data_IF_438105023723
#
_entry.id   IF_438105023723
#
_cell.length_a   1.000
_cell.length_b   1.000
_cell.length_c   1.000
_cell.angle_alpha   90.00
_cell.angle_beta   90.00
_cell.angle_gamma   90.00
#
_symmetry.space_group_name_H-M   'P 1'
#
loop_
_entity.id
_entity.type
_entity.pdbx_description
1 polymer ?
#
# COMPACT_ATOMS: atom_id res chain seq x y z
N UNK A 1 14.70 -5.30 -5.70
CA UNK A 1 14.26 -4.10 -6.49
C UNK A 1 15.65 -3.95 -7.14
N UNK A 2 16.16 -3.15 -8.62
CA UNK A 2 17.04 -2.65 -9.07
C UNK A 2 17.63 -1.93 -8.30
N UNK A 3 19.09 -1.50 -8.31
CA UNK A 3 20.14 -1.16 -7.36
C UNK A 3 19.95 0.10 -8.08
N UNK A 4 19.66 0.46 -9.63
CA UNK A 4 19.47 2.10 -10.08
C UNK A 4 18.34 2.62 -9.27
N UNK A 5 17.64 2.33 -9.44
CA UNK A 5 15.95 2.75 -8.68
C UNK A 5 16.46 3.32 -7.64
N UNK A 6 17.34 2.32 -7.16
CA UNK A 6 17.43 2.51 -5.39
C UNK A 6 18.41 4.19 -5.52
N UNK A 7 19.35 3.84 -6.37
CA UNK A 7 20.55 5.18 -6.44
C UNK A 7 19.45 6.49 -7.02
N UNK A 8 18.69 6.35 -7.84
CA UNK A 8 17.57 7.04 -7.98
C UNK A 8 16.49 7.78 -6.91
N UNK A 9 15.91 6.99 -6.09
CA UNK A 9 15.25 7.42 -5.23
C UNK A 9 16.23 8.05 -3.64
N UNK A 10 17.40 7.46 -3.26
CA UNK A 10 18.58 8.26 -2.82
C UNK A 10 18.78 9.73 -3.16
N UNK A 11 18.81 9.83 -4.48
CA UNK A 11 18.99 11.31 -5.22
C UNK A 11 17.92 12.44 -4.98
N UNK A 12 16.79 11.80 -4.73
CA UNK A 12 15.23 13.00 -4.78
C UNK A 12 15.50 13.43 -2.92
N UNK A 13 14.67 14.41 -2.68
CA UNK A 13 14.41 14.93 -1.56
C UNK A 13 13.65 14.11 -1.04
N UNK A 14 13.24 14.14 0.24
CA UNK A 14 11.90 13.79 1.20
C UNK A 14 11.18 14.00 0.58
N UNK A 15 10.08 13.03 0.86
CA UNK A 15 8.83 13.91 0.25
C UNK A 15 7.49 12.77 0.81
N UNK A 16 6.48 13.09 0.55
CA UNK A 16 5.41 12.23 1.32
C UNK A 16 4.86 10.63 1.28
N UNK A 17 6.26 10.47 -0.03
CA UNK A 17 6.48 8.98 -0.16
C UNK A 17 8.09 7.99 0.22
N UNK A 18 8.62 9.35 0.53
CA UNK A 18 10.34 9.03 0.60
C UNK A 18 10.85 9.55 2.04
N UNK A 19 11.56 8.72 2.42
CA UNK A 19 11.57 8.93 3.64
C UNK A 19 13.45 8.54 3.74
N UNK A 20 14.45 9.12 4.88
CA UNK A 20 15.09 8.75 5.14
C UNK A 20 15.65 8.63 6.34
N UNK A 21 16.44 8.05 6.99
CA UNK A 21 17.08 7.92 7.91
C UNK A 21 18.23 7.11 8.73
N UNK A 22 19.07 7.70 9.21
CA UNK A 22 20.44 7.58 9.92
C UNK A 22 20.52 5.82 10.34
N UNK A 23 19.31 5.51 10.59
CA UNK A 23 19.52 3.65 11.62
C UNK A 23 21.60 3.43 11.66
N UNK A 24 22.52 4.03 12.47
CA UNK A 24 23.61 3.30 12.22
C UNK A 24 23.41 1.96 13.01
N UNK A 25 23.26 1.98 14.33
CA UNK A 25 23.65 1.01 15.19
C UNK A 25 21.95 0.72 15.97
N UNK A 26 21.25 1.45 15.53
CA UNK A 26 19.53 1.13 15.83
C UNK A 26 18.56 1.82 15.38
N UNK A 27 17.02 0.87 15.42
CA UNK A 27 15.97 1.63 14.89
C UNK A 27 15.75 3.36 15.54
N UNK A 28 15.80 4.05 14.89
CA UNK A 28 15.28 5.47 15.05
C UNK A 28 14.03 5.29 15.58
N UNK A 29 13.57 6.01 16.78
CA UNK A 29 12.40 6.01 17.80
C UNK A 29 11.18 6.37 16.94
N UNK A 30 11.10 7.29 16.06
CA UNK A 30 10.42 7.82 15.35
C UNK A 30 10.18 6.93 14.00
N UNK A 31 10.39 5.67 13.76
CA UNK A 31 10.36 5.09 12.73
C UNK A 31 9.16 4.17 12.15
N UNK A 32 8.36 4.03 13.73
CA UNK A 32 7.28 3.50 13.44
C UNK A 32 6.24 4.08 13.36
N UNK A 33 6.26 5.72 13.73
CA UNK A 33 5.16 6.46 13.35
C UNK A 33 5.44 7.34 12.32
N UNK A 34 6.47 7.04 11.20
CA UNK A 34 6.75 7.48 9.69
C UNK A 34 6.18 6.10 9.35
N UNK A 35 6.34 4.77 9.88
CA UNK A 35 5.64 3.40 8.94
C UNK A 35 4.05 3.32 9.22
N UNK A 36 3.29 3.70 10.14
CA UNK A 36 2.07 4.05 10.53
C UNK A 36 1.79 5.20 9.89
N UNK A 37 2.45 6.36 9.57
CA UNK A 37 1.66 7.30 8.57
C UNK A 37 1.66 6.72 7.19
N UNK A 38 2.90 6.48 6.68
CA UNK A 38 2.68 5.72 5.49
C UNK A 38 1.66 4.49 5.34
N UNK A 39 1.51 3.74 6.01
CA UNK A 39 0.26 3.13 5.92
C UNK A 39 -1.15 3.49 5.79
N UNK A 40 -0.78 4.08 7.06
CA UNK A 40 -2.50 5.41 6.55
C UNK A 40 -2.55 6.18 5.66
N UNK A 41 -1.78 6.13 4.78
CA UNK A 41 -1.64 7.27 3.43
C UNK A 41 -1.56 6.26 2.36
N UNK A 42 -0.49 6.89 1.00
CA UNK A 42 -0.69 6.20 0.03
C UNK A 42 0.80 4.88 -0.14
N UNK A 43 1.60 4.95 1.20
CA UNK A 43 2.63 3.86 0.99
C UNK A 43 3.63 4.82 1.01
N UNK A 44 4.99 4.15 0.60
CA UNK A 44 5.93 5.12 0.57
C UNK A 44 7.14 4.34 0.35
N UNK A 45 8.75 4.49 0.33
CA UNK A 45 9.88 3.90 0.68
C UNK A 45 10.52 4.61 1.81
N UNK A 46 11.44 3.70 2.44
CA UNK A 46 12.11 4.28 3.58
C UNK A 46 13.31 3.72 3.52
N UNK A 47 14.53 4.21 3.77
CA UNK A 47 15.73 4.04 3.35
C UNK A 47 16.56 4.30 4.74
N UNK A 48 17.41 3.35 5.70
CA UNK A 48 17.66 2.93 6.65
C UNK A 48 19.57 3.19 6.52
N UNK A 49 20.13 3.93 7.12
CA UNK A 49 21.39 4.39 6.96
C UNK A 49 21.91 5.54 5.69
N UNK A 50 20.63 6.65 5.46
CA UNK A 50 20.78 7.48 4.83
C UNK A 50 20.43 8.76 5.79
N UNK A 51 21.50 10.12 5.67
CA UNK A 51 21.05 10.74 6.17
C UNK A 51 19.43 12.27 5.45
N UNK A 52 19.49 13.02 6.27
CA UNK A 52 18.29 13.84 5.61
C UNK A 52 18.64 14.34 4.17
N UNK A 53 20.10 14.62 3.80
CA UNK A 53 20.55 15.00 2.73
C UNK A 53 20.48 14.08 1.48
N UNK A 54 20.09 13.07 1.74
CA UNK A 54 20.52 11.77 0.48
C UNK A 54 22.09 11.50 0.78
N UNK A 55 22.85 11.40 1.92
CA UNK A 55 24.43 10.86 1.57
C UNK A 55 23.91 9.52 2.69
N UNK A 56 24.36 8.65 1.85
CA UNK A 56 24.94 7.10 2.90
C UNK A 56 25.48 7.37 3.67
N UNK A 57 25.01 7.35 4.88
CA UNK A 57 25.78 6.97 6.36
C UNK A 57 26.16 5.89 6.04
N UNK A 58 25.40 4.52 6.08
CA UNK A 58 25.70 3.22 6.19
C UNK A 58 25.25 2.87 8.10
N UNK A 59 24.69 1.53 7.88
CA UNK A 59 24.47 0.76 8.91
C UNK A 59 25.81 0.13 9.63
N UNK A 60 26.33 0.47 10.53
CA UNK A 60 27.08 -0.17 11.00
C UNK A 60 27.27 -1.95 10.84
N UNK A 61 28.28 -2.92 10.38
CA UNK A 61 28.01 -4.41 10.40
C UNK A 61 27.79 -5.12 11.08
N UNK A 62 27.93 -4.96 12.76
CA UNK A 62 27.45 -5.73 13.43
C UNK A 62 26.51 -5.27 14.13
N UNK A 63 25.24 -4.41 13.28
CA UNK A 63 24.40 -4.16 13.94
C UNK A 63 23.05 -4.40 13.17
N UNK A 64 23.67 -4.86 11.91
CA UNK A 64 22.62 -5.65 10.60
C UNK A 64 21.68 -6.22 11.09
N UNK A 65 22.44 -7.67 11.53
CA UNK A 65 21.15 -8.54 11.99
C UNK A 65 20.37 -8.17 13.16
N UNK A 66 20.35 -7.55 13.73
CA UNK A 66 19.92 -6.60 15.13
C UNK A 66 19.01 -5.49 14.43
N UNK A 67 19.19 -5.09 13.58
CA UNK A 67 18.18 -3.65 13.31
C UNK A 67 17.06 -4.91 12.30
N UNK A 68 17.47 -5.48 11.43
CA UNK A 68 16.71 -6.22 10.84
C UNK A 68 15.56 -7.22 11.67
N UNK A 69 16.35 -7.88 12.56
CA UNK A 69 15.44 -8.81 13.82
C UNK A 69 14.36 -7.69 14.33
N UNK A 70 14.96 -6.45 15.16
CA UNK A 70 14.15 -5.49 15.63
C UNK A 70 13.05 -4.97 14.95
N UNK A 71 13.40 -4.86 13.79
CA UNK A 71 11.77 -4.29 12.51
C UNK A 71 11.12 -5.81 12.34
N UNK A 72 11.23 -6.60 11.85
CA UNK A 72 10.72 -7.57 11.97
C UNK A 72 9.60 -7.75 12.80
N UNK A 73 10.39 -8.08 14.26
CA UNK A 73 9.46 -8.25 15.58
C UNK A 73 8.52 -7.22 15.93
N UNK A 74 8.94 -5.88 15.79
CA UNK A 74 8.43 -4.62 16.53
C UNK A 74 7.27 -4.24 15.64
N UNK A 75 7.53 -4.73 13.56
CA UNK A 75 6.05 -4.25 12.80
C UNK A 75 4.91 -5.48 12.95
N UNK A 76 5.42 -6.50 14.06
CA UNK A 76 4.80 -7.88 14.21
C UNK A 76 4.24 -7.23 15.25
N UNK A 77 4.38 -6.21 16.35
CA UNK A 77 4.44 -6.43 17.98
C UNK A 77 2.83 -4.79 17.63
N UNK A 78 1.41 -5.70 18.14
CA UNK A 78 0.36 -4.78 18.04
C UNK A 78 0.43 -3.45 19.07
N UNK A 79 1.61 -3.87 20.13
CA UNK A 79 1.82 -2.23 21.06
C UNK A 79 2.78 -1.33 20.42
N UNK A 80 3.21 -2.06 18.79
CA UNK A 80 4.07 -1.08 18.29
C UNK A 80 3.54 -0.48 17.42
N UNK A 81 2.67 -1.15 16.12
CA UNK A 81 1.96 -1.05 15.09
C UNK A 81 0.78 -1.73 15.53
N UNK A 82 -0.60 -1.42 15.14
CA UNK A 82 -2.08 -1.91 15.47
C UNK A 82 -3.00 -1.31 14.45
N UNK A 83 -3.45 -2.27 13.91
CA UNK A 83 -2.66 -3.81 13.81
C UNK A 83 -1.56 -3.65 13.42
N UNK A 84 -1.03 -5.04 13.43
CA UNK A 84 0.48 -5.13 12.89
C UNK A 84 0.25 -5.79 11.15
N UNK A 85 1.27 -4.92 10.72
CA UNK A 85 2.12 -5.22 9.97
C UNK A 85 3.84 -5.43 8.91
N UNK A 86 3.34 -6.65 8.64
CA UNK A 86 4.93 -7.16 9.33
C UNK A 86 5.76 -6.40 7.57
N UNK A 87 7.18 -5.99 8.30
CA UNK A 87 7.87 -5.60 7.01
C UNK A 87 9.39 -6.13 7.04
N UNK A 88 9.75 -6.73 6.04
CA UNK A 88 11.00 -6.76 5.93
C UNK A 88 11.93 -5.80 5.19
N UNK A 89 13.02 -5.51 5.65
CA UNK A 89 13.77 -4.70 4.96
C UNK A 89 14.40 -5.42 3.53
N UNK A 90 14.69 -4.79 2.87
CA UNK A 90 15.50 -4.83 1.74
C UNK A 90 17.26 -4.64 1.80
N UNK A 91 18.24 -5.52 1.85
CA UNK A 91 19.44 -4.96 2.05
C UNK A 91 20.18 -4.29 0.76
N UNK A 92 20.98 -3.65 0.58
CA UNK A 92 21.79 -3.19 -0.50
C UNK A 92 23.06 -2.38 0.34
N UNK A 93 24.10 -2.65 -0.63
CA UNK A 93 25.43 -2.38 -0.30
C UNK A 93 26.21 -1.23 -1.15
N UNK A 94 26.04 -0.01 -1.15
CA UNK A 94 26.85 0.69 -2.07
C UNK A 94 28.33 0.98 -1.31
N UNK A 95 29.14 1.65 -2.23
CA UNK A 95 31.05 1.35 -1.62
C UNK A 95 31.46 0.97 -0.35
N UNK A 96 30.91 -0.40 -0.39
CA UNK A 96 30.85 -0.75 1.00
C UNK A 96 30.12 -0.36 2.62
N UNK A 97 29.66 0.21 1.92
CA UNK A 97 28.30 0.63 2.86
C UNK A 97 27.17 0.51 2.91
N UNK A 98 26.04 -0.71 3.92
CA UNK A 98 25.52 -0.94 3.88
C UNK A 98 23.93 -0.07 4.41
N UNK A 99 23.02 -0.35 3.31
CA UNK A 99 21.60 0.47 3.82
C UNK A 99 20.48 -0.68 3.46
N UNK A 100 19.61 -0.36 4.22
CA UNK A 100 18.20 -0.97 4.16
C UNK A 100 17.01 -0.30 3.20
N UNK A 101 16.27 -0.68 2.25
CA UNK A 101 15.78 -0.49 2.20
C UNK A 101 13.89 -1.13 2.32
N UNK A 102 13.07 0.11 3.08
CA UNK A 102 11.60 -0.87 3.15
C UNK A 102 10.81 -0.42 3.03
N UNK A 103 9.71 -0.76 2.00
CA UNK A 103 8.72 -1.05 0.88
C UNK A 103 7.42 -0.90 1.85
N UNK A 104 7.19 0.45 2.44
CA UNK A 104 5.86 0.42 2.81
C UNK A 104 4.46 0.18 2.25
N UNK A 105 3.92 -0.53 1.55
CA UNK A 105 2.27 -0.54 0.92
C UNK A 105 1.33 0.03 1.48
N UNK A 106 0.87 1.36 0.45
CA UNK A 106 -0.90 1.20 1.54
C UNK A 106 -1.68 0.70 2.19
N UNK A 107 -1.81 0.58 3.30
CA UNK A 107 -2.85 -0.46 3.70
C UNK A 107 -4.06 0.18 3.62
N UNK A 108 -5.46 -1.29 3.45
CA UNK A 108 -6.44 -1.05 3.83
C UNK A 108 -7.40 -0.86 4.94
N UNK A 109 -6.52 -1.04 6.24
CA UNK A 109 -6.71 -0.90 7.62
C UNK A 109 -6.12 0.66 7.88
N UNK A 110 -6.61 0.89 9.16
CA UNK A 110 -6.01 2.27 9.76
C UNK A 110 -5.36 1.55 10.95
N UNK A 111 -4.08 2.14 10.76
CA UNK A 111 -3.42 1.82 11.80
C UNK A 111 -2.65 2.96 12.94
N UNK A 112 -2.36 1.97 14.09
CA UNK A 112 -1.55 3.56 14.89
C UNK A 112 -0.60 3.37 15.52
N UNK A 113 0.85 4.07 15.86
CA UNK A 113 1.79 4.16 16.44
C UNK A 113 1.63 4.14 17.62
N UNK A 114 2.05 3.16 18.81
CA UNK A 114 2.10 3.20 20.05
C UNK A 114 0.42 3.68 20.60
N UNK A 115 -0.53 3.00 20.16
CA UNK A 115 -2.01 4.05 20.27
C UNK A 115 -2.12 4.64 19.44
N UNK A 116 -1.41 5.79 19.02
CA UNK A 116 -1.38 6.95 18.08
C UNK A 116 -1.86 6.45 16.65
N UNK A 117 -2.83 7.79 16.39
CA UNK A 117 -3.05 7.73 14.89
C UNK A 117 -2.13 8.82 14.11
N UNK A 118 -1.21 8.52 12.97
CA UNK A 118 -0.40 8.68 12.43
C UNK A 118 -0.98 9.14 11.07
N UNK A 119 -1.07 10.44 10.17
CA UNK A 119 -0.96 10.62 9.03
C UNK A 119 0.45 11.48 8.42
N UNK A 120 0.63 11.54 7.04
CA UNK A 120 1.78 12.58 6.80
C UNK A 120 1.07 12.96 5.95
N UNK A 121 2.37 14.48 5.65
CA UNK A 121 2.02 15.75 4.72
C UNK A 121 3.74 15.63 3.99
N UNK A 122 3.54 17.00 3.07
CA UNK A 122 5.14 17.26 2.77
C UNK A 122 6.43 17.96 3.35
N UNK A 123 5.27 18.04 4.93
CA UNK A 123 6.27 18.63 6.23
C UNK A 123 6.76 17.47 6.88
N UNK A 124 6.18 16.41 6.85
CA UNK A 124 6.41 15.13 7.82
C UNK A 124 5.18 14.72 8.15
N UNK A 125 5.34 13.46 9.18
CA UNK A 125 4.48 13.34 9.65
C UNK A 125 4.00 13.63 11.02
N UNK A 126 2.27 13.85 10.95
CA UNK A 126 1.92 14.48 12.21
C UNK A 126 1.01 13.66 13.02
N UNK A 127 0.44 13.83 14.32
CA UNK A 127 -0.48 13.16 15.05
C UNK A 127 -1.87 13.20 14.95
N UNK A 128 -2.82 12.60 14.28
CA UNK A 128 -4.38 12.44 14.29
C UNK A 128 -5.05 12.72 15.51
N UNK A 129 -5.67 13.60 15.83
CA UNK A 129 -6.28 13.44 17.08
C UNK A 129 -7.39 13.62 17.52
N UNK A 130 -8.30 13.90 16.31
CA UNK A 130 -9.38 14.86 15.98
C UNK A 130 -10.52 13.50 15.65
N UNK A 131 -11.26 13.54 16.45
CA UNK A 131 -12.43 12.30 15.88
C UNK A 131 -12.98 12.45 14.45
N UNK A 132 -13.26 13.26 13.92
CA UNK A 132 -13.58 13.52 12.47
C UNK A 132 -12.47 13.37 11.36
N UNK A 133 -11.59 13.74 11.85
CA UNK A 133 -10.21 13.50 11.22
C UNK A 133 -9.82 11.81 10.87
N UNK A 134 -9.72 11.22 11.93
CA UNK A 134 -10.13 10.03 11.75
C UNK A 134 -11.07 9.39 11.41
N UNK A 135 -12.36 9.96 11.42
CA UNK A 135 -12.91 9.63 10.73
C UNK A 135 -13.05 9.47 9.11
N UNK A 136 -12.27 10.32 8.58
CA UNK A 136 -12.27 10.53 7.46
C UNK A 136 -11.04 9.96 6.92
N UNK A 137 -10.42 9.02 7.71
CA UNK A 137 -8.95 8.19 7.68
C UNK A 137 -9.60 7.03 7.26
N UNK A 138 -10.68 6.73 8.21
CA UNK A 138 -11.40 5.52 8.02
C UNK A 138 -12.12 5.70 6.70
N UNK A 139 -12.79 6.12 6.07
CA UNK A 139 -13.53 6.40 4.93
C UNK A 139 -12.19 6.11 4.28
N UNK A 140 -11.22 6.75 3.94
CA UNK A 140 -10.54 7.20 2.82
C UNK A 140 -10.10 5.54 2.54
N UNK A 141 -10.36 4.84 3.64
CA UNK A 141 -9.56 3.40 3.83
C UNK A 141 -10.56 2.37 3.16
N UNK A 142 -12.01 2.39 3.55
CA UNK A 142 -12.87 1.95 2.93
C UNK A 142 -13.28 1.91 1.78
N UNK A 143 -12.38 3.11 1.22
CA UNK A 143 -13.12 3.03 -0.53
C UNK A 143 -11.63 1.89 -1.04
N UNK A 144 -10.84 1.60 -0.52
CA UNK A 144 -9.53 0.83 -0.88
C UNK A 144 -9.99 -0.91 -1.04
N UNK A 145 -11.04 -1.47 -1.31
CA UNK A 145 -11.58 -2.64 -1.28
C UNK A 145 -10.44 -2.67 -2.54
N UNK A 146 -9.73 -4.21 -2.14
CA UNK A 146 -8.54 -4.70 -3.29
C UNK A 146 -9.50 -5.37 -4.30
N UNK A 147 -10.27 -6.01 -4.14
CA UNK A 147 -11.18 -6.48 -5.48
C UNK A 147 -11.78 -5.34 -6.62
N UNK A 148 -11.92 -3.85 -5.91
CA UNK A 148 -12.18 -2.62 -6.80
C UNK A 148 -10.45 -1.98 -7.60
N UNK A 149 -9.25 -2.67 -7.07
CA UNK A 149 -8.40 -2.25 -7.96
C UNK A 149 -8.49 -2.92 -9.20
N UNK A 150 -8.26 -1.63 -10.43
CA UNK A 150 -8.30 -1.63 -11.75
C UNK A 150 -7.38 -2.57 -12.15
N UNK A 151 -7.42 -3.68 -13.07
CA UNK A 151 -6.34 -5.00 -13.48
C UNK A 151 -6.12 -3.99 -15.10
N UNK A 152 -4.56 -3.07 -15.55
CA UNK A 152 -4.88 -2.91 -16.66
C UNK A 152 -4.41 -3.66 -17.53
N UNK A 153 -4.59 -4.67 -17.75
CA UNK A 153 -4.01 -6.10 -18.48
C UNK A 153 -5.33 -6.71 -18.74
N UNK A 154 -5.98 -6.83 -17.83
CA UNK A 154 -7.19 -6.98 -18.04
C UNK A 154 -7.95 -6.66 -19.19
N UNK A 155 -8.39 -7.64 -20.14
CA UNK A 155 -9.61 -6.85 -21.10
C UNK A 155 -10.41 -7.91 -21.37
N UNK A 156 -11.86 -7.18 -21.86
CA UNK A 156 -13.32 -8.24 -22.73
C UNK A 156 -12.92 -9.57 -22.77
N UNK A 157 -11.90 -9.91 -23.55
CA UNK A 157 -11.89 -11.50 -24.52
C UNK A 157 -11.11 -12.15 -23.37
N UNK A 158 -9.97 -11.80 -22.25
CA UNK A 158 -9.88 -12.65 -21.43
C UNK A 158 -10.71 -13.80 -20.83
N UNK A 159 -12.46 -13.07 -20.25
CA UNK A 159 -13.15 -13.71 -19.88
C UNK A 159 -13.41 -14.73 -20.32
N UNK A 160 -13.87 -16.19 -19.29
CA UNK A 160 -14.57 -17.35 -20.22
C UNK A 160 -16.13 -16.95 -20.75
N UNK A 161 -16.13 -17.35 -22.18
CA UNK A 161 -17.57 -17.32 -23.07
C UNK A 161 -18.63 -18.00 -22.37
N UNK A 162 -18.63 -18.79 -21.43
CA UNK A 162 -19.55 -19.77 -20.56
C UNK A 162 -19.71 -18.84 -19.76
N UNK A 163 -19.33 -18.17 -19.02
CA UNK A 163 -19.86 -17.30 -17.46
C UNK A 163 -20.73 -16.47 -17.80
N UNK A 164 -20.93 -15.74 -19.19
CA UNK A 164 -22.13 -15.01 -19.21
C UNK A 164 -23.96 -15.67 -19.42
N UNK A 165 -23.66 -17.07 -20.30
CA UNK A 165 -24.78 -18.04 -20.23
C UNK A 165 -25.07 -18.16 -18.79
N UNK A 166 -24.22 -18.55 -18.00
CA UNK A 166 -24.22 -19.56 -16.60
C UNK A 166 -24.77 -18.41 -15.70
N UNK A 167 -24.34 -17.22 -15.70
CA UNK A 167 -25.13 -15.98 -14.84
C UNK A 167 -26.50 -15.32 -15.50
N UNK A 168 -26.76 -15.44 -16.51
CA UNK A 168 -28.11 -15.36 -17.14
C UNK A 168 -29.06 -16.36 -16.80
N UNK A 169 -28.21 -17.49 -16.70
CA UNK A 169 -29.67 -19.01 -16.29
C UNK A 169 -29.95 -18.24 -14.82
N UNK A 170 -28.93 -18.15 -13.67
CA UNK A 170 -29.09 -18.05 -12.71
C UNK A 170 -29.75 -17.18 -12.44
N UNK A 171 -29.78 -16.12 -13.08
CA UNK A 171 -30.96 -14.75 -13.04
C UNK A 171 -32.11 -15.30 -13.29
N UNK A 172 -32.45 -15.54 -14.43
CA UNK A 172 -33.71 -16.37 -14.69
C UNK A 172 -34.58 -17.36 -13.88
N UNK A 173 -33.37 -18.07 -13.23
CA UNK A 173 -34.15 -18.91 -12.31
C UNK A 173 -34.39 -18.23 -10.92
N UNK A 174 -34.06 -16.93 -10.54
CA UNK A 174 -34.46 -16.28 -9.39
C UNK A 174 -35.48 -15.52 -9.89
N UNK A 175 -35.56 -14.76 -11.09
CA UNK A 175 -36.49 -13.68 -12.02
C UNK A 175 -36.28 -13.35 -13.23
N UNK A 176 -37.55 -14.42 -13.55
CA UNK A 176 -37.32 -14.15 -15.34
C UNK A 176 -37.64 -12.79 -15.97
N UNK A 177 -38.16 -11.78 -15.05
CA UNK A 177 -38.51 -10.67 -15.62
C UNK A 177 -37.20 -9.67 -14.91
N UNK A 178 -35.99 -10.42 -15.03
CA UNK A 178 -34.89 -9.80 -13.97
C UNK A 178 -34.15 -8.30 -15.72
N UNK A 179 -34.21 -7.45 -15.02
CA UNK A 179 -33.84 -5.86 -15.85
C UNK A 179 -32.28 -6.45 -16.35
N UNK A 180 -31.41 -7.12 -16.02
CA UNK A 180 -30.30 -7.26 -16.67
C UNK A 180 -30.01 -8.63 -17.64
N UNK A 181 -31.22 -9.31 -17.45
CA UNK A 181 -31.62 -10.01 -18.79
C UNK A 181 -31.69 -9.66 -20.16
N UNK A 182 -31.74 -8.35 -19.97
CA UNK A 182 -31.67 -7.50 -21.08
C UNK A 182 -30.12 -6.79 -21.69
N UNK A 183 -29.54 -6.55 -20.88
CA UNK A 183 -27.95 -6.09 -20.65
C UNK A 183 -27.59 -7.09 -21.38
N UNK A 184 -26.69 -6.33 -22.36
CA UNK A 184 -24.93 -7.01 -22.96
C UNK A 184 -24.52 -7.50 -21.69
N UNK A 185 -23.29 -8.42 -22.61
CA UNK A 185 -21.87 -8.80 -21.04
C UNK A 185 -20.69 -7.58 -20.42
N UNK A 186 -21.07 -6.66 -21.62
CA UNK A 186 -20.15 -5.30 -21.05
C UNK A 186 -21.05 -4.84 -20.17
N UNK A 187 -22.07 -4.56 -20.58
CA UNK A 187 -23.26 -3.73 -19.59
C UNK A 187 -23.33 -4.34 -18.48
N UNK A 188 -23.14 -5.86 -18.32
CA UNK A 188 -23.43 -6.13 -17.08
C UNK A 188 -22.11 -6.65 -16.23
N UNK A 189 -21.36 -6.17 -16.72
CA UNK A 189 -19.96 -5.90 -15.72
C UNK A 189 -19.65 -4.74 -15.77
N UNK A 190 -20.27 -3.35 -16.11
CA UNK A 190 -20.22 -2.26 -15.45
C UNK A 190 -21.32 -1.88 -14.58
N UNK A 191 -22.51 -2.59 -14.69
CA UNK A 191 -23.84 -2.80 -13.76
C UNK A 191 -23.13 -3.43 -12.18
N UNK A 192 -22.41 -4.60 -12.16
CA UNK A 192 -21.90 -5.45 -11.21
C UNK A 192 -20.59 -4.47 -10.59
N UNK A 193 -20.54 -3.42 -10.94
CA UNK A 193 -18.99 -2.34 -10.72
C UNK A 193 -18.05 -3.23 -10.47
N UNK A 194 -18.10 -4.70 -11.95
CA UNK A 194 -16.55 -5.21 -12.59
C UNK A 194 -16.02 -4.64 -13.39
N UNK A 195 -16.41 -3.21 -14.40
CA UNK A 195 -16.02 -2.61 -14.85
C UNK A 195 -15.79 -1.19 -14.36
N UNK A 196 -14.81 -0.43 -14.30
CA UNK A 196 -15.46 1.11 -13.55
C UNK A 196 -14.19 1.96 -13.98
N UNK A 197 -14.54 3.43 -13.36
CA UNK A 197 -13.07 4.58 -13.48
C UNK A 197 -12.86 4.74 -12.21
N UNK A 198 -11.14 4.52 -11.68
CA UNK A 198 -11.08 4.62 -10.73
C UNK A 198 -10.83 6.71 -10.59
N UNK A 199 -11.74 7.07 -9.83
CA UNK A 199 -11.62 8.68 -9.56
C UNK A 199 -10.70 9.04 -9.45
N UNK A 200 -9.47 8.67 -8.44
CA UNK A 200 -8.29 9.37 -8.50
C UNK A 200 -7.29 9.43 -9.62
N UNK A 201 -7.00 8.37 -10.01
CA UNK A 201 -6.32 8.64 -11.63
C UNK A 201 -6.66 8.28 -12.69
N UNK A 202 -8.22 8.86 -12.54
CA UNK A 202 -9.02 8.88 -13.78
C UNK A 202 -8.63 7.67 -14.97
N UNK A 203 -8.19 6.43 -14.36
CA UNK A 203 -8.15 5.03 -15.53
C UNK A 203 -9.43 4.26 -15.42
N UNK A 204 -10.00 3.69 -16.68
CA UNK A 204 -10.86 3.00 -16.79
C UNK A 204 -10.40 1.31 -17.02
N UNK A 205 -10.94 0.53 -15.96
CA UNK A 205 -10.60 -0.81 -16.41
C UNK A 205 -11.45 -2.03 -15.84
N UNK A 206 -11.10 -3.31 -15.98
CA UNK A 206 -11.79 -3.99 -15.04
C UNK A 206 -11.08 -4.20 -13.67
N UNK A 207 -11.66 -4.55 -12.82
CA UNK A 207 -11.06 -4.79 -11.16
C UNK A 207 -10.80 -5.91 -10.89
N UNK A 208 -9.99 -6.46 -9.54
CA UNK A 208 -9.70 -7.49 -9.24
C UNK A 208 -10.54 -8.47 -8.98
N UNK A 209 -11.73 -8.17 -8.84
CA UNK A 209 -13.20 -9.10 -8.34
C UNK A 209 -13.50 -9.55 -10.02
N UNK A 210 -13.47 -8.60 -11.00
CA UNK A 210 -13.61 -9.19 -12.42
C UNK A 210 -12.66 -10.50 -12.92
N UNK A 211 -11.36 -9.79 -12.71
CA UNK A 211 -9.94 -11.15 -12.94
C UNK A 211 -10.52 -12.00 -11.99
N UNK A 212 -11.00 -12.24 -11.00
CA UNK A 212 -10.99 -13.56 -9.83
C UNK A 212 -12.56 -14.61 -11.03
N UNK A 213 -13.29 -14.06 -12.10
CA UNK A 213 -14.24 -15.05 -12.71
C UNK A 213 -14.05 -15.79 -13.42
#
# INVERSE_FOLDING_TARGET
MNPERIRKLIQQKESIRLEFKEARTALPDNLFDTICAMLNRDGGDIFLGVDDAGHITGIDPQSIDTITNNLVNLSNNPQKLNPPFILFPQRYTDKGRTIFHIQVPQSSQLHKSASVVYDRSEDGDFKVSQPHRIAELYNRKQLHYTEGIIFPALRFEDFNADLFPRIRNLIRGNNIRHPWLELDDRQMLVKAGLFRRDSRTGREGYTLAAALL
#
